data_IF_104458834170
#
_entry.id   IF_104458834170
#
_cell.length_a   1.000
_cell.length_b   1.000
_cell.length_c   1.000
_cell.angle_alpha   90.00
_cell.angle_beta   90.00
_cell.angle_gamma   90.00
#
_symmetry.space_group_name_H-M   'P 1'
#
loop_
_entity.id
_entity.type
_entity.pdbx_description
1 polymer ?
#
# COMPACT_ATOMS: atom_id res chain seq x y z
N UNK A 1 -72.09 -28.88 84.67
CA UNK A 1 -71.82 -28.30 86.47
C UNK A 1 -70.93 -28.94 86.58
N UNK A 2 -70.00 -28.11 88.06
CA UNK A 2 -68.92 -28.52 88.62
C UNK A 2 -67.56 -28.48 87.40
N UNK A 3 -67.08 -27.37 87.58
CA UNK A 3 -66.58 -26.54 89.07
C UNK A 3 -65.68 -27.19 89.91
N UNK A 4 -64.05 -26.68 89.93
CA UNK A 4 -63.11 -25.89 90.52
C UNK A 4 -62.52 -27.55 91.60
N UNK A 5 -60.71 -27.29 91.60
CA UNK A 5 -59.87 -26.88 92.44
C UNK A 5 -58.45 -27.40 92.03
N UNK A 6 -57.14 -26.05 91.43
CA UNK A 6 -56.44 -26.17 92.09
C UNK A 6 -55.29 -26.69 92.95
N UNK A 7 -54.60 -26.82 92.52
CA UNK A 7 -53.37 -26.47 93.48
C UNK A 7 -51.82 -26.15 92.33
N UNK A 8 -51.35 -25.35 93.24
CA UNK A 8 -50.55 -23.82 93.07
C UNK A 8 -48.71 -24.54 93.61
N UNK A 9 -48.13 -23.54 92.98
CA UNK A 9 -46.54 -23.48 92.80
C UNK A 9 -45.73 -24.51 92.49
N UNK A 10 -44.87 -24.56 92.15
CA UNK A 10 -44.20 -22.68 91.19
C UNK A 10 -42.56 -23.57 91.61
N UNK A 11 -41.86 -22.87 90.70
CA UNK A 11 -40.43 -23.33 89.82
C UNK A 11 -39.88 -22.56 88.78
N UNK A 12 -39.22 -21.12 89.81
CA UNK A 12 -38.84 -20.20 88.60
C UNK A 12 -37.85 -20.55 88.81
N UNK A 13 -37.42 -21.07 87.25
CA UNK A 13 -35.96 -20.67 86.49
C UNK A 13 -35.51 -20.11 85.08
N UNK A 14 -35.36 -19.43 84.72
CA UNK A 14 -35.02 -18.58 83.38
C UNK A 14 -35.64 -18.74 81.92
N UNK A 15 -36.36 -17.36 82.31
CA UNK A 15 -36.28 -16.99 80.66
C UNK A 15 -35.42 -16.55 80.44
N UNK A 16 -34.61 -17.77 79.64
CA UNK A 16 -32.83 -17.27 78.62
C UNK A 16 -33.81 -16.51 77.45
N UNK A 17 -33.53 -15.33 77.08
CA UNK A 17 -33.35 -14.51 76.11
C UNK A 17 -32.49 -15.11 75.23
N UNK A 18 -32.88 -15.33 73.68
CA UNK A 18 -32.36 -15.17 72.56
C UNK A 18 -31.49 -16.84 72.11
N UNK A 19 -31.47 -17.22 70.82
CA UNK A 19 -31.68 -16.62 69.51
C UNK A 19 -32.61 -17.57 68.69
N UNK A 20 -33.40 -16.89 67.71
CA UNK A 20 -33.90 -17.22 66.53
C UNK A 20 -32.46 -18.63 65.87
N UNK A 21 -32.73 -19.62 65.53
CA UNK A 21 -31.92 -20.42 64.89
C UNK A 21 -31.78 -19.30 63.72
N UNK A 22 -31.02 -18.52 63.84
CA UNK A 22 -30.17 -18.00 62.39
C UNK A 22 -29.80 -19.00 62.02
N UNK A 23 -29.42 -19.72 61.06
CA UNK A 23 -29.23 -20.51 60.84
C UNK A 23 -27.80 -19.74 59.93
N UNK A 24 -26.60 -20.42 60.39
CA UNK A 24 -25.54 -19.23 59.80
C UNK A 24 -25.45 -18.98 58.61
N UNK A 25 -25.85 -17.67 57.66
CA UNK A 25 -26.21 -17.10 56.56
C UNK A 25 -25.38 -18.30 55.43
N UNK A 26 -25.64 -19.22 54.92
CA UNK A 26 -25.21 -19.66 53.52
C UNK A 26 -24.30 -18.93 52.84
N UNK A 27 -23.14 -18.21 52.72
CA UNK A 27 -22.57 -17.33 51.52
C UNK A 27 -22.38 -18.28 50.82
N UNK A 28 -22.86 -18.32 49.67
CA UNK A 28 -22.71 -18.76 48.32
C UNK A 28 -21.95 -17.88 47.33
N UNK A 29 -20.41 -18.55 47.36
CA UNK A 29 -19.28 -17.77 46.36
C UNK A 29 -17.86 -18.78 46.08
N UNK A 30 -17.18 -17.86 45.64
CA UNK A 30 -15.85 -19.25 45.31
C UNK A 30 -15.26 -19.18 46.29
N UNK A 31 -15.20 -20.90 47.07
CA UNK A 31 -13.88 -21.10 47.76
C UNK A 31 -12.67 -21.19 47.34
N UNK A 32 -12.36 -21.06 46.12
CA UNK A 32 -11.09 -21.41 45.56
C UNK A 32 -10.03 -20.00 45.58
N UNK A 33 -8.90 -19.64 46.70
CA UNK A 33 -8.03 -19.40 46.83
C UNK A 33 -6.97 -19.13 45.71
N UNK A 34 -7.44 -19.59 44.40
CA UNK A 34 -6.37 -19.13 43.20
C UNK A 34 -7.42 -18.43 42.10
N UNK A 35 -9.04 -18.58 42.47
CA UNK A 35 -9.86 -18.01 41.69
C UNK A 35 -9.67 -16.68 41.73
N UNK A 36 -9.89 -15.33 40.87
CA UNK A 36 -10.11 -14.14 40.76
C UNK A 36 -11.04 -14.01 41.77
N UNK A 37 -12.66 -14.24 41.27
CA UNK A 37 -13.53 -13.89 42.51
C UNK A 37 -13.69 -14.64 43.76
N UNK A 38 -12.28 -15.12 44.30
CA UNK A 38 -12.46 -15.77 45.66
C UNK A 38 -12.99 -15.28 46.58
N UNK A 39 -14.50 -15.64 47.79
CA UNK A 39 -14.52 -15.01 48.36
C UNK A 39 -14.41 -15.10 49.54
N UNK A 40 -13.83 -14.84 50.78
CA UNK A 40 -13.30 -15.67 52.22
C UNK A 40 -14.58 -15.86 52.94
N UNK A 41 -15.01 -14.99 53.06
CA UNK A 41 -16.75 -15.13 53.07
C UNK A 41 -17.47 -16.08 53.16
N UNK A 42 -17.33 -16.69 51.64
CA UNK A 42 -18.35 -18.06 51.07
C UNK A 42 -17.70 -19.43 51.97
N UNK A 43 -19.32 -20.12 52.12
CA UNK A 43 -19.47 -21.09 53.16
C UNK A 43 -19.96 -22.15 52.19
N UNK A 44 -20.54 -21.90 51.04
CA UNK A 44 -20.93 -22.76 50.20
C UNK A 44 -20.38 -22.59 48.93
N UNK A 45 -19.73 -23.51 47.97
CA UNK A 45 -19.47 -23.59 46.93
C UNK A 45 -20.32 -23.36 45.58
N UNK A 46 -20.92 -22.18 45.03
CA UNK A 46 -21.51 -21.94 43.90
C UNK A 46 -20.82 -22.41 42.23
N UNK A 47 -19.86 -22.82 42.37
CA UNK A 47 -19.13 -22.97 41.03
C UNK A 47 -19.07 -21.77 40.59
N UNK A 48 -18.80 -20.87 40.51
CA UNK A 48 -18.68 -19.17 40.36
C UNK A 48 -17.29 -18.93 40.15
N UNK A 49 -16.16 -19.79 40.55
CA UNK A 49 -14.86 -19.62 40.93
C UNK A 49 -14.79 -19.06 39.08
N UNK A 50 -13.66 -18.53 38.63
CA UNK A 50 -13.16 -17.77 37.50
C UNK A 50 -11.75 -17.56 37.88
N UNK A 51 -10.52 -18.31 37.15
CA UNK A 51 -9.34 -18.18 36.90
C UNK A 51 -8.73 -17.93 35.54
N UNK A 52 -7.94 -17.20 35.83
CA UNK A 52 -6.52 -16.73 34.78
C UNK A 52 -6.52 -18.00 33.53
N UNK A 53 -6.36 -18.01 32.29
CA UNK A 53 -5.50 -18.71 31.54
C UNK A 53 -4.44 -18.49 31.59
N UNK A 54 -4.04 -17.41 32.32
CA UNK A 54 -2.34 -17.16 31.89
C UNK A 54 -1.78 -16.44 30.81
N UNK A 55 -2.77 -16.09 29.77
CA UNK A 55 -2.39 -14.96 28.64
C UNK A 55 -3.08 -13.97 28.51
N UNK A 56 -2.54 -13.37 28.52
CA UNK A 56 -3.05 -11.79 28.77
C UNK A 56 -4.33 -10.84 29.28
N UNK A 57 -4.82 -12.51 30.21
CA UNK A 57 -5.87 -12.23 31.65
C UNK A 57 -5.38 -11.81 32.77
N UNK A 58 -6.15 -10.60 33.19
CA UNK A 58 -5.91 -10.29 34.73
C UNK A 58 -7.07 -9.88 35.79
N UNK A 59 -6.93 -10.46 36.89
CA UNK A 59 -8.17 -10.24 37.49
C UNK A 59 -8.09 -8.80 38.02
N UNK A 60 -9.15 -8.08 37.68
CA UNK A 60 -9.71 -6.82 38.36
C UNK A 60 -10.91 -6.90 38.83
N UNK A 61 -11.14 -6.63 40.91
CA UNK A 61 -11.90 -6.43 41.22
C UNK A 61 -13.07 -7.90 40.93
N UNK A 62 -12.38 -9.06 41.10
CA UNK A 62 -13.46 -10.20 40.78
C UNK A 62 -13.63 -10.68 39.63
N UNK A 63 -12.92 -10.09 38.52
CA UNK A 63 -13.66 -10.20 37.27
C UNK A 63 -12.36 -10.37 35.96
N UNK A 64 -12.56 -11.32 35.18
CA UNK A 64 -11.43 -11.39 34.26
C UNK A 64 -11.55 -10.46 33.47
N UNK A 65 -10.13 -9.23 33.08
CA UNK A 65 -10.26 -8.51 32.06
C UNK A 65 -9.28 -9.29 31.04
N UNK A 66 -10.10 -9.53 29.67
CA UNK A 66 -8.82 -10.11 28.36
C UNK A 66 -8.27 -8.79 28.41
N UNK A 67 -6.98 -8.47 28.08
CA UNK A 67 -6.12 -7.68 27.32
C UNK A 67 -5.29 -8.50 25.87
N UNK A 68 -6.25 -9.05 25.51
CA UNK A 68 -5.48 -9.88 24.08
C UNK A 68 -6.71 -9.54 23.17
N UNK A 69 -6.91 -8.44 22.61
CA UNK A 69 -8.44 -7.79 21.74
C UNK A 69 -8.51 -8.51 20.22
N UNK A 70 -7.17 -9.27 20.15
CA UNK A 70 -7.78 -10.38 18.92
C UNK A 70 -7.36 -11.30 18.87
N UNK A 71 -7.03 -11.65 19.85
CA UNK A 71 -6.43 -13.31 20.43
C UNK A 71 -5.42 -14.18 19.67
N UNK A 72 -4.27 -13.13 19.67
CA UNK A 72 -3.27 -13.16 18.78
C UNK A 72 -1.79 -14.15 19.75
N UNK A 73 -2.39 -13.98 20.71
CA UNK A 73 -1.14 -14.39 22.06
C UNK A 73 -0.36 -13.38 23.00
N UNK A 74 -0.67 -12.14 22.14
CA UNK A 74 0.33 -11.12 22.54
C UNK A 74 -0.67 -10.07 22.98
N UNK A 75 0.05 -9.74 24.38
CA UNK A 75 -0.81 -8.84 25.18
C UNK A 75 -1.61 -7.19 24.23
N UNK A 76 -1.99 -6.47 24.65
CA UNK A 76 -2.65 -5.40 24.14
C UNK A 76 -1.27 -4.23 24.28
N UNK A 77 -0.90 -4.89 25.76
CA UNK A 77 0.86 -3.82 26.30
C UNK A 77 1.86 -4.03 25.69
N UNK A 78 2.05 -5.30 25.35
CA UNK A 78 2.99 -5.79 24.69
C UNK A 78 2.67 -6.01 22.91
N UNK A 79 2.34 -5.68 22.18
CA UNK A 79 1.99 -5.39 21.08
C UNK A 79 2.55 -3.86 20.31
N UNK A 80 3.28 -3.98 19.20
CA UNK A 80 4.39 -3.74 18.69
C UNK A 80 3.50 -3.39 17.24
N UNK A 81 3.02 -2.08 17.24
CA UNK A 81 2.51 -1.61 15.74
C UNK A 81 3.33 -1.43 14.38
N UNK A 82 3.17 -2.18 13.37
CA UNK A 82 3.94 -2.23 12.52
C UNK A 82 3.28 -2.40 11.03
N UNK A 83 3.85 -2.63 10.07
CA UNK A 83 3.68 -3.61 8.65
C UNK A 83 4.18 -4.63 9.19
N UNK A 84 3.74 -5.95 9.21
CA UNK A 84 3.34 -7.30 8.98
C UNK A 84 3.73 -8.04 7.56
N UNK A 85 3.64 -7.47 6.68
CA UNK A 85 3.38 -7.65 5.56
C UNK A 85 5.39 -7.55 4.83
N UNK A 86 6.01 -8.87 5.18
CA UNK A 86 7.44 -9.42 4.71
C UNK A 86 7.54 -9.26 3.37
N UNK A 87 6.69 -8.57 2.43
CA UNK A 87 6.76 -7.62 1.12
C UNK A 87 6.82 -6.16 0.66
N UNK A 88 6.34 -5.61 2.11
CA UNK A 88 6.38 -4.42 1.99
C UNK A 88 8.08 -3.11 2.62
N UNK A 89 7.77 -2.34 1.60
CA UNK A 89 9.75 -2.03 2.38
C UNK A 89 9.63 -1.46 3.41
N UNK A 90 8.88 -0.98 4.37
CA UNK A 90 8.59 -0.56 5.45
C UNK A 90 8.57 -1.87 6.51
N UNK A 91 8.53 -3.22 6.15
CA UNK A 91 8.25 -4.10 7.10
C UNK A 91 9.09 -4.22 8.13
N UNK A 92 8.26 -4.17 9.82
CA UNK A 92 8.56 -4.92 10.79
C UNK A 92 8.83 -5.95 11.37
N UNK A 93 9.76 -6.74 11.18
CA UNK A 93 9.69 -8.39 11.81
C UNK A 93 9.46 -8.19 13.64
N UNK A 94 9.42 -6.82 13.89
CA UNK A 94 8.82 -6.86 15.56
C UNK A 94 7.42 -6.69 15.62
N UNK A 95 6.56 -6.28 14.40
CA UNK A 95 5.71 -5.71 14.60
C UNK A 95 4.27 -7.61 14.97
N UNK A 96 3.60 -7.24 16.07
CA UNK A 96 2.76 -8.03 16.47
C UNK A 96 1.47 -7.42 15.93
N UNK A 97 0.98 -6.17 15.35
CA UNK A 97 -0.28 -5.59 14.98
C UNK A 97 0.09 -4.95 13.74
N UNK A 98 -1.02 -4.82 13.08
CA UNK A 98 -0.67 -4.43 11.74
C UNK A 98 -1.21 -2.86 11.73
N UNK A 99 -0.91 -1.87 12.10
CA UNK A 99 -0.76 -0.67 11.96
C UNK A 99 -1.57 -0.14 10.63
N UNK A 100 -1.48 -0.82 9.67
CA UNK A 100 -2.02 -0.36 8.29
C UNK A 100 -1.03 0.74 7.66
N UNK A 101 0.51 1.03 7.77
CA UNK A 101 0.97 1.38 7.25
C UNK A 101 1.87 0.82 6.34
N UNK A 102 1.68 0.13 5.62
CA UNK A 102 2.48 -1.09 4.95
C UNK A 102 2.53 -0.19 3.25
N UNK A 103 4.14 -0.33 3.11
CA UNK A 103 3.90 0.50 1.65
C UNK A 103 4.42 -0.95 0.81
N UNK A 104 3.71 -1.03 0.17
CA UNK A 104 4.14 -2.56 -0.78
C UNK A 104 4.58 -1.93 -2.30
N UNK A 105 5.69 -2.04 -2.49
CA UNK A 105 6.22 -2.18 -3.85
C UNK A 105 5.19 -2.59 -4.92
N UNK A 106 5.00 -1.78 -5.68
CA UNK A 106 4.22 -2.47 -7.22
C UNK A 106 5.38 -2.77 -8.38
N UNK A 107 5.18 -3.49 -9.17
CA UNK A 107 6.24 -3.82 -10.37
C UNK A 107 7.10 -3.28 -10.68
N UNK A 108 7.36 -2.16 -10.56
CA UNK A 108 8.25 -1.05 -11.05
C UNK A 108 8.93 -0.12 -10.13
N UNK A 109 8.06 -0.09 -9.00
CA UNK A 109 8.93 0.44 -7.68
C UNK A 109 9.64 -0.33 -7.03
N UNK A 110 10.73 0.26 -6.30
CA UNK A 110 11.58 -0.23 -5.58
C UNK A 110 12.14 0.05 -4.12
N UNK A 111 12.10 -0.31 -3.17
CA UNK A 111 12.33 -0.03 -1.77
C UNK A 111 13.84 0.55 -1.88
N UNK A 112 13.53 2.06 -1.45
CA UNK A 112 14.98 2.86 -1.04
C UNK A 112 14.26 2.98 0.94
N UNK A 113 15.18 1.89 1.11
CA UNK A 113 14.84 1.91 2.87
C UNK A 113 13.65 1.40 3.06
N UNK A 114 12.67 2.28 3.75
CA UNK A 114 10.88 2.07 4.17
C UNK A 114 10.24 2.78 3.48
N UNK A 115 11.02 4.03 1.95
CA UNK A 115 10.21 3.90 1.23
C UNK A 115 9.80 3.09 -0.05
N UNK A 116 8.57 3.19 -0.83
CA UNK A 116 8.44 3.34 -2.34
C UNK A 116 8.82 3.99 -3.01
N UNK A 117 10.06 3.93 -3.78
CA UNK A 117 10.30 4.70 -4.42
C UNK A 117 9.91 4.35 -6.16
N UNK A 118 9.55 5.26 -6.76
CA UNK A 118 8.82 5.08 -8.34
C UNK A 118 10.29 5.15 -8.96
N UNK A 119 10.50 4.03 -9.50
CA UNK A 119 12.07 3.96 -10.46
C UNK A 119 11.66 4.02 -12.33
N UNK A 120 10.55 4.70 -12.20
CA UNK A 120 9.83 4.82 -13.73
C UNK A 120 8.48 4.95 -13.93
N UNK A 121 7.57 5.84 -13.34
CA UNK A 121 6.35 6.14 -13.68
C UNK A 121 5.98 7.39 -13.53
N UNK A 122 6.36 8.10 -14.45
CA UNK A 122 5.80 9.67 -14.04
C UNK A 122 4.19 9.77 -14.11
N UNK A 123 3.57 8.89 -14.36
CA UNK A 123 2.03 8.64 -14.14
C UNK A 123 1.82 7.97 -12.59
N UNK A 124 2.19 6.71 -12.32
CA UNK A 124 2.02 5.70 -11.27
C UNK A 124 1.62 4.64 -12.31
N UNK A 125 1.43 4.02 -13.66
CA UNK A 125 1.79 3.59 -13.90
C UNK A 125 2.93 2.39 -14.43
N UNK A 126 2.99 1.03 -14.80
CA UNK A 126 3.40 0.33 -14.87
C UNK A 126 3.87 -0.54 -15.82
N UNK A 127 4.89 -0.18 -17.05
CA UNK A 127 4.76 -0.72 -18.26
C UNK A 127 6.42 -1.59 -18.98
N UNK A 128 6.01 -2.54 -18.94
CA UNK A 128 6.92 -3.36 -19.74
C UNK A 128 7.23 -3.38 -21.07
N UNK A 129 8.11 -2.70 -21.49
CA UNK A 129 8.91 -2.70 -23.18
C UNK A 129 9.56 -3.24 -23.33
N UNK A 130 10.28 -4.00 -23.02
CA UNK A 130 11.17 -5.66 -23.55
C UNK A 130 12.27 -6.39 -23.11
N UNK A 131 11.47 -7.46 -23.27
CA UNK A 131 12.08 -8.64 -22.53
C UNK A 131 12.01 -8.94 -21.04
N UNK A 132 11.25 -8.33 -20.70
CA UNK A 132 11.10 -8.54 -19.50
C UNK A 132 12.22 -7.63 -18.18
N UNK A 133 12.04 -6.09 -19.20
CA UNK A 133 12.88 -4.87 -18.61
C UNK A 133 11.94 -4.06 -18.55
N UNK A 134 11.74 -3.69 -17.39
CA UNK A 134 10.85 -2.48 -16.93
C UNK A 134 12.06 -1.01 -17.65
N UNK A 135 11.30 -0.30 -18.44
CA UNK A 135 11.65 0.73 -18.77
C UNK A 135 10.52 1.78 -19.06
N UNK A 136 10.48 2.82 -18.48
CA UNK A 136 9.08 3.50 -18.61
C UNK A 136 9.31 4.93 -20.05
N UNK A 137 8.66 4.41 -20.63
CA UNK A 137 8.71 4.70 -22.54
C UNK A 137 7.34 5.08 -22.84
N UNK A 138 6.30 4.84 -22.05
CA UNK A 138 4.88 5.12 -22.63
C UNK A 138 4.43 6.34 -22.17
N UNK A 139 4.52 7.30 -22.53
CA UNK A 139 4.10 8.90 -22.16
C UNK A 139 2.78 9.34 -22.42
N UNK A 140 2.04 8.28 -22.89
CA UNK A 140 0.76 8.08 -23.98
C UNK A 140 -0.30 7.41 -22.87
N UNK A 141 0.43 6.30 -22.07
CA UNK A 141 -0.79 5.38 -21.51
C UNK A 141 -1.31 4.43 -22.22
N UNK A 142 -1.07 4.02 -23.68
CA UNK A 142 -1.66 3.36 -24.62
C UNK A 142 -1.04 2.19 -24.77
N UNK A 143 -0.17 1.62 -23.94
CA UNK A 143 0.14 0.02 -23.68
C UNK A 143 1.36 -0.09 -24.53
N UNK A 144 1.51 0.84 -25.59
CA UNK A 144 2.69 0.39 -26.19
C UNK A 144 3.94 1.77 -26.11
N UNK A 145 4.99 1.29 -26.11
CA UNK A 145 6.54 1.73 -25.68
C UNK A 145 6.27 2.60 -26.65
N UNK A 146 6.60 4.30 -26.70
CA UNK A 146 7.02 5.35 -27.21
C UNK A 146 8.46 5.05 -27.65
N UNK A 147 8.52 5.67 -29.06
CA UNK A 147 10.29 5.55 -29.94
C UNK A 147 11.33 6.49 -28.44
N UNK A 148 11.62 5.75 -28.80
CA UNK A 148 12.99 6.50 -28.10
C UNK A 148 13.74 7.39 -29.41
N UNK A 149 13.96 9.18 -28.72
CA UNK A 149 14.79 9.60 -29.82
C UNK A 149 16.39 9.29 -30.47
N UNK A 150 16.82 9.24 -29.14
CA UNK A 150 18.22 8.66 -28.86
C UNK A 150 18.93 7.63 -29.49
N UNK A 151 17.85 6.17 -29.44
CA UNK A 151 18.33 4.87 -29.97
C UNK A 151 17.58 4.66 -31.03
N UNK A 152 16.38 4.94 -31.31
CA UNK A 152 15.54 4.66 -32.41
C UNK A 152 15.52 5.99 -33.72
N UNK A 153 15.51 6.94 -33.13
CA UNK A 153 15.45 8.06 -34.46
C UNK A 153 16.87 8.89 -35.00
N UNK A 154 17.69 9.08 -34.10
CA UNK A 154 18.43 9.77 -34.04
C UNK A 154 19.32 9.21 -34.82
N UNK A 155 19.59 7.43 -34.88
CA UNK A 155 20.50 6.96 -35.62
C UNK A 155 19.99 7.01 -37.43
N UNK A 156 18.68 6.75 -37.48
CA UNK A 156 18.17 7.45 -38.94
C UNK A 156 18.59 7.89 -39.45
N UNK A 157 18.82 9.66 -39.09
CA UNK A 157 19.18 11.17 -39.39
C UNK A 157 20.85 11.09 -39.58
N UNK A 158 21.42 9.91 -38.72
CA UNK A 158 22.67 10.07 -38.86
C UNK A 158 23.19 8.93 -40.28
N UNK A 159 22.38 8.29 -40.24
CA UNK A 159 22.89 7.40 -41.50
C UNK A 159 22.46 8.35 -42.88
N UNK A 160 21.44 8.98 -42.78
CA UNK A 160 20.52 9.35 -44.11
C UNK A 160 20.80 10.52 -44.03
N UNK A 161 21.03 11.53 -43.16
CA UNK A 161 20.62 12.74 -43.58
C UNK A 161 21.52 14.14 -42.77
N UNK A 162 22.34 14.14 -41.83
CA UNK A 162 23.47 14.84 -41.50
C UNK A 162 24.47 14.73 -42.59
N UNK A 163 25.26 14.09 -43.03
CA UNK A 163 25.76 14.25 -44.24
C UNK A 163 26.08 15.95 -44.95
N UNK A 164 24.25 16.05 -44.83
CA UNK A 164 24.18 17.21 -45.59
C UNK A 164 23.64 18.12 -44.70
N UNK A 165 22.70 17.51 -43.72
CA UNK A 165 22.51 18.78 -42.28
C UNK A 165 22.86 18.33 -40.88
N UNK A 166 24.17 18.28 -40.75
CA UNK A 166 24.92 18.07 -39.91
C UNK A 166 25.88 19.26 -39.50
N UNK A 167 24.87 20.94 -39.99
CA UNK A 167 25.50 22.22 -38.89
C UNK A 167 26.45 23.02 -40.11
N UNK A 168 26.08 22.49 -41.30
CA UNK A 168 26.39 23.26 -42.54
C UNK A 168 24.96 23.50 -43.51
N UNK A 169 24.53 24.44 -43.05
CA UNK A 169 23.26 25.21 -43.16
C UNK A 169 22.25 25.37 -42.85
N UNK A 170 21.13 25.66 -43.04
CA UNK A 170 20.10 26.34 -41.89
C UNK A 170 19.49 25.58 -41.25
N UNK A 171 19.20 24.18 -41.37
CA UNK A 171 19.01 23.03 -40.37
C UNK A 171 20.23 22.22 -39.76
N UNK A 172 20.05 21.86 -38.57
CA UNK A 172 20.73 20.53 -38.35
C UNK A 172 20.23 19.71 -37.94
N UNK A 173 20.05 18.14 -38.38
CA UNK A 173 19.73 17.23 -37.52
C UNK A 173 20.74 16.18 -36.78
N UNK A 174 21.56 16.97 -35.91
CA UNK A 174 22.50 16.31 -35.18
C UNK A 174 22.29 16.22 -33.47
N UNK A 175 20.97 16.83 -33.50
CA UNK A 175 20.81 16.64 -31.55
C UNK A 175 19.03 16.74 -31.71
N UNK A 176 18.26 16.41 -30.74
CA UNK A 176 17.49 16.82 -30.57
C UNK A 176 16.61 18.25 -30.28
N UNK A 177 17.88 19.40 -29.50
CA UNK A 177 17.28 20.22 -29.64
C UNK A 177 17.64 20.94 -30.87
N UNK A 178 18.49 20.62 -32.05
CA UNK A 178 18.65 21.13 -33.16
C UNK A 178 17.68 21.05 -34.16
N UNK A 179 17.22 19.64 -33.77
CA UNK A 179 15.67 19.36 -34.97
C UNK A 179 14.21 20.15 -34.18
N UNK A 180 14.12 20.04 -33.21
CA UNK A 180 13.43 20.94 -32.60
C UNK A 180 12.97 22.25 -32.54
N UNK A 181 14.30 22.60 -32.68
CA UNK A 181 14.18 24.10 -33.02
C UNK A 181 14.28 24.80 -34.62
N UNK A 182 13.93 23.63 -35.47
CA UNK A 182 13.89 23.71 -36.74
C UNK A 182 15.14 24.55 -37.56
N UNK A 183 14.88 25.31 -38.60
CA UNK A 183 15.51 26.03 -39.26
C UNK A 183 15.45 27.84 -38.91
N UNK A 184 16.35 27.93 -38.58
CA UNK A 184 16.64 29.53 -38.51
C UNK A 184 15.87 30.70 -39.05
N UNK A 185 15.27 30.30 -40.69
CA UNK A 185 14.73 31.36 -41.14
C UNK A 185 13.41 30.73 -41.67
N UNK A 186 12.88 29.41 -41.41
CA UNK A 186 11.25 29.34 -41.62
C UNK A 186 10.50 28.22 -40.15
N UNK A 187 11.26 28.44 -39.54
CA UNK A 187 10.82 27.93 -37.77
C UNK A 187 10.63 26.54 -37.98
N UNK A 188 10.01 25.37 -37.22
CA UNK A 188 10.09 24.09 -36.31
C UNK A 188 9.71 23.16 -38.06
N UNK A 189 10.58 22.13 -37.91
CA UNK A 189 10.14 21.34 -38.89
C UNK A 189 9.33 20.21 -38.34
N UNK A 190 9.47 19.63 -36.91
CA UNK A 190 8.32 18.98 -36.53
C UNK A 190 7.26 19.51 -35.52
N UNK A 191 5.97 19.13 -35.19
CA UNK A 191 5.01 19.64 -34.69
C UNK A 191 4.20 18.17 -33.56
N UNK A 192 4.84 18.33 -32.52
CA UNK A 192 4.52 17.19 -31.76
C UNK A 192 3.21 17.22 -31.91
N UNK A 193 2.92 15.98 -31.80
CA UNK A 193 1.20 15.01 -31.33
C UNK A 193 0.46 15.42 -33.20
N UNK A 194 1.84 15.31 -34.07
CA UNK A 194 1.16 15.66 -35.11
C UNK A 194 2.17 15.25 -36.94
N UNK A 195 2.78 14.05 -36.79
CA UNK A 195 3.26 13.79 -37.74
C UNK A 195 2.78 14.21 -39.03
N UNK A 196 1.55 14.18 -39.60
CA UNK A 196 1.20 14.19 -40.83
C UNK A 196 1.14 15.73 -41.16
N UNK A 197 1.17 16.55 -40.27
CA UNK A 197 1.62 17.83 -40.42
C UNK A 197 2.98 18.68 -40.37
N UNK A 198 4.05 17.53 -39.49
CA UNK A 198 5.36 17.87 -39.82
C UNK A 198 5.95 18.03 -40.81
N UNK A 199 6.52 19.26 -41.14
CA UNK A 199 7.33 19.69 -42.26
C UNK A 199 8.63 18.09 -42.65
N UNK A 200 9.39 17.68 -41.66
CA UNK A 200 9.63 16.90 -41.76
C UNK A 200 9.22 15.41 -42.44
N UNK A 201 8.27 15.02 -41.82
CA UNK A 201 7.48 13.88 -42.68
C UNK A 201 6.85 14.20 -44.02
N UNK A 202 6.24 15.35 -44.30
CA UNK A 202 6.50 15.86 -45.59
C UNK A 202 7.39 16.41 -46.92
N UNK A 203 8.55 16.17 -46.53
CA UNK A 203 9.83 16.39 -47.02
C UNK A 203 10.36 14.82 -47.21
N UNK A 204 10.36 13.87 -46.12
CA UNK A 204 10.35 12.57 -46.38
C UNK A 204 9.15 11.97 -47.45
N UNK A 205 8.14 12.06 -47.51
CA UNK A 205 6.95 11.59 -48.14
C UNK A 205 6.93 12.09 -49.63
N UNK A 206 7.41 13.79 -49.62
CA UNK A 206 7.45 14.39 -50.97
C UNK A 206 6.50 14.89 -51.26
N UNK A 207 5.59 15.24 -50.18
CA UNK A 207 4.24 16.24 -50.35
C UNK A 207 4.61 17.55 -49.85
N UNK A 208 5.92 18.29 -49.75
CA UNK A 208 6.01 19.57 -49.81
C UNK A 208 7.03 19.73 -50.61
N UNK A 209 7.37 20.74 -51.67
CA UNK A 209 8.99 20.65 -52.10
C UNK A 209 9.50 19.98 -52.64
N UNK A 210 10.95 20.29 -52.67
CA UNK A 210 11.78 18.95 -53.31
C UNK A 210 11.79 18.11 -52.01
N UNK A 211 11.37 16.33 -52.21
CA UNK A 211 11.39 15.30 -51.92
C UNK A 211 12.95 14.95 -51.02
N UNK A 212 13.07 14.96 -50.40
CA UNK A 212 14.32 14.01 -49.02
C UNK A 212 13.96 12.63 -49.02
N UNK A 213 15.15 12.15 -48.74
CA UNK A 213 17.18 12.71 -49.88
C UNK A 213 17.13 12.74 -51.05
N UNK A 214 17.73 14.02 -51.06
CA UNK A 214 18.03 14.55 -52.48
C UNK A 214 18.36 13.87 -53.25
N UNK A 215 18.13 13.05 -54.43
CA UNK A 215 19.15 12.44 -55.09
C UNK A 215 18.52 10.57 -55.41
N UNK A 216 19.45 10.23 -54.52
CA UNK A 216 18.80 8.55 -54.80
C UNK A 216 17.21 8.65 -53.89
N UNK A 217 16.78 7.25 -54.68
CA UNK A 217 15.16 7.31 -53.68
C UNK A 217 15.31 6.63 -52.27
N UNK A 218 14.15 7.33 -51.70
CA UNK A 218 14.07 7.76 -50.70
C UNK A 218 14.02 7.66 -49.76
N UNK A 219 14.15 7.48 -48.16
CA UNK A 219 14.04 6.67 -47.31
C UNK A 219 12.81 6.08 -47.05
N UNK A 220 13.14 4.66 -46.47
CA UNK A 220 12.68 3.56 -46.55
C UNK A 220 10.90 4.18 -45.69
N UNK A 221 9.58 3.45 -46.26
CA UNK A 221 8.68 3.78 -45.13
C UNK A 221 8.85 3.00 -44.30
N UNK A 222 9.37 2.53 -43.63
CA UNK A 222 9.19 1.78 -42.02
C UNK A 222 10.01 2.78 -41.55
N UNK A 223 11.23 3.29 -41.67
CA UNK A 223 12.04 4.27 -41.27
C UNK A 223 11.32 5.94 -41.12
N UNK A 224 10.44 6.04 -41.96
CA UNK A 224 9.85 7.41 -42.06
C UNK A 224 8.55 7.20 -41.21
N UNK A 225 7.68 6.06 -41.46
CA UNK A 225 6.45 5.70 -40.51
C UNK A 225 7.61 5.67 -38.93
N UNK A 226 8.39 5.33 -38.69
CA UNK A 226 9.05 5.28 -37.11
C UNK A 226 9.24 6.62 -36.76
N UNK A 227 9.67 8.01 -37.49
CA UNK A 227 9.39 8.60 -37.18
C UNK A 227 8.42 9.71 -37.02
N UNK A 228 7.49 9.11 -37.65
CA UNK A 228 6.12 10.00 -37.81
C UNK A 228 5.74 9.66 -36.50
N UNK A 229 5.60 8.57 -36.16
CA UNK A 229 4.80 7.64 -34.90
C UNK A 229 5.31 8.70 -33.48
N UNK A 230 7.22 8.17 -33.84
CA UNK A 230 7.63 9.18 -32.87
C UNK A 230 7.22 10.61 -32.80
N UNK A 231 6.61 10.75 -33.78
CA UNK A 231 5.98 12.54 -33.26
C UNK A 231 4.79 12.74 -33.06
N UNK A 232 3.88 11.81 -33.68
CA UNK A 232 2.52 11.72 -33.00
C UNK A 232 2.39 11.46 -31.38
N UNK A 233 3.58 10.46 -31.10
CA UNK A 233 4.22 10.34 -29.42
C UNK A 233 4.24 11.65 -28.61
N UNK A 234 4.43 12.61 -29.14
CA UNK A 234 4.65 13.90 -28.81
C UNK A 234 5.91 14.20 -29.32
N UNK A 235 6.84 13.79 -29.72
CA UNK A 235 8.20 13.72 -30.01
C UNK A 235 9.18 14.05 -28.96
N UNK A 236 9.07 12.99 -27.86
CA UNK A 236 10.32 13.52 -26.79
C UNK A 236 11.57 13.05 -27.07
N UNK A 237 12.26 13.58 -25.69
CA UNK A 237 13.85 13.32 -25.55
C UNK A 237 14.17 12.51 -24.38
N UNK A 238 13.53 11.16 -25.02
CA UNK A 238 13.53 9.78 -23.99
C UNK A 238 14.47 8.77 -23.92
#
# INVERSE_FOLDING_TARGET
MKLFKFFLFGIFLAAFWSCSDLGDPEISGCMTSAACNYDPDATLNDESCVSVDGVCETCVDGTIVDNDADNDTVCDADEVAGCMTSTACNYNPSATEDDGSCTVPTACDTCEGEAVVVDGALDGICDTCEDGVIVDNDANDDEICDISYLTQIQPIFDASCTSCHGGSGSLSLTSYENLMLGNSNNGPVVNAGNGANSLIIQKLRGTAGSQMPMGDCCLNDESIDLIETWIDEGAQDN
#
